data_IF_287459625963
#
_entry.id   IF_287459625963
#
_cell.length_a   1.000
_cell.length_b   1.000
_cell.length_c   1.000
_cell.angle_alpha   90.00
_cell.angle_beta   90.00
_cell.angle_gamma   90.00
#
_symmetry.space_group_name_H-M   'P 1'
#
loop_
_entity.id
_entity.type
_entity.pdbx_description
1 polymer ?
#
# COMPACT_ATOMS: atom_id res chain seq x y z
N UNK A 1 3.07 -20.98 10.73
CA UNK A 1 3.52 -21.94 9.71
C UNK A 1 3.74 -20.98 8.26
N UNK A 2 4.85 -21.01 7.66
CA UNK A 2 5.29 -19.91 6.53
C UNK A 2 4.90 -20.81 5.90
N UNK A 3 3.62 -19.83 5.20
CA UNK A 3 3.41 -19.78 3.87
C UNK A 3 3.73 -20.76 2.93
N UNK A 4 3.48 -21.40 2.34
CA UNK A 4 4.15 -22.06 1.81
C UNK A 4 4.38 -21.34 0.06
N UNK A 5 3.56 -20.38 -0.36
CA UNK A 5 3.40 -19.61 -1.41
C UNK A 5 4.66 -18.59 -1.55
N UNK A 6 5.51 -18.74 -3.04
CA UNK A 6 6.96 -17.75 -3.06
C UNK A 6 6.29 -16.00 -2.42
N UNK A 7 7.41 -15.27 -2.23
CA UNK A 7 7.29 -14.08 -1.57
C UNK A 7 6.45 -13.24 -2.49
N UNK A 8 6.93 -13.18 -3.97
CA UNK A 8 6.48 -12.04 -4.93
C UNK A 8 4.88 -12.81 -4.69
N UNK A 9 4.29 -13.91 -5.27
CA UNK A 9 2.95 -14.14 -4.50
C UNK A 9 2.20 -13.53 -3.37
N UNK A 10 2.69 -13.29 -2.45
CA UNK A 10 2.23 -13.45 -0.79
C UNK A 10 1.68 -11.54 -0.83
N UNK A 11 3.42 -11.05 -1.54
CA UNK A 11 3.60 -9.69 -1.61
C UNK A 11 2.28 -8.97 -2.30
N UNK A 12 2.04 -9.40 -3.67
CA UNK A 12 0.86 -9.44 -4.30
C UNK A 12 -0.35 -9.40 -3.87
N UNK A 13 -1.17 -10.74 -3.17
CA UNK A 13 -2.04 -10.87 -2.57
C UNK A 13 -1.86 -10.01 -1.69
N UNK A 14 -1.33 -9.37 -0.51
CA UNK A 14 -1.87 -8.61 0.61
C UNK A 14 -1.91 -7.10 -0.34
N UNK A 15 -1.12 -7.07 -1.16
CA UNK A 15 -0.78 -5.39 -2.40
C UNK A 15 -2.47 -5.34 -2.92
N UNK A 16 -3.03 -6.21 -2.91
CA UNK A 16 -4.74 -6.37 -3.81
C UNK A 16 -5.23 -6.05 -2.55
N UNK A 17 -5.44 -6.82 -1.72
CA UNK A 17 -6.20 -6.30 -0.09
C UNK A 17 -6.43 -5.34 0.52
N UNK A 18 -4.75 -5.17 0.43
CA UNK A 18 -4.73 -3.39 1.03
C UNK A 18 -4.71 -2.54 -0.17
N UNK A 19 -4.80 -2.48 -1.38
CA UNK A 19 -5.29 -1.65 -2.30
C UNK A 19 -6.65 -1.38 -2.26
N UNK A 20 -7.85 -2.58 -2.13
CA UNK A 20 -8.99 -2.34 -2.00
C UNK A 20 -9.41 -1.62 -0.86
N UNK A 21 -8.44 -1.73 0.45
CA UNK A 21 -8.78 -1.02 1.32
C UNK A 21 -8.86 0.68 1.30
N UNK A 22 -7.99 0.62 0.94
CA UNK A 22 -7.13 1.77 0.42
C UNK A 22 -8.03 2.92 -0.04
N UNK A 23 -8.77 2.02 -1.58
CA UNK A 23 -9.50 2.23 -2.17
C UNK A 23 -11.47 2.85 -1.29
N UNK A 24 -11.46 2.39 -0.08
CA UNK A 24 -12.62 2.43 0.97
C UNK A 24 -12.29 3.93 1.42
N UNK A 25 -11.00 4.21 1.61
CA UNK A 25 -10.57 5.45 2.42
C UNK A 25 -10.89 6.62 1.38
N UNK A 26 -10.37 6.15 0.04
CA UNK A 26 -10.82 6.87 -1.05
C UNK A 26 -11.86 7.75 -0.95
N UNK A 27 -13.11 6.51 -1.29
CA UNK A 27 -14.19 6.94 -1.06
C UNK A 27 -14.90 7.32 0.35
N UNK A 28 -14.64 7.24 1.51
CA UNK A 28 -15.15 7.97 2.54
C UNK A 28 -14.21 9.48 2.83
N UNK A 29 -13.24 9.42 2.32
CA UNK A 29 -12.77 10.93 2.15
C UNK A 29 -14.03 11.72 0.97
N UNK A 30 -14.24 11.17 0.04
CA UNK A 30 -14.83 12.00 -0.78
C UNK A 30 -15.86 11.86 -0.89
N UNK A 31 -16.91 11.42 0.04
CA UNK A 31 -18.39 11.12 0.53
C UNK A 31 -18.19 12.44 1.61
N UNK A 32 -17.12 12.63 2.27
CA UNK A 32 -17.20 13.63 3.51
C UNK A 32 -17.88 14.87 2.76
N UNK A 33 -17.00 15.54 2.01
CA UNK A 33 -17.54 16.16 1.11
C UNK A 33 -16.26 17.44 0.92
N UNK A 34 -15.45 17.75 2.30
CA UNK A 34 -14.25 17.94 2.40
C UNK A 34 -13.09 17.44 2.26
N UNK A 35 -12.10 17.57 0.96
CA UNK A 35 -10.98 17.09 0.72
C UNK A 35 -9.86 17.23 1.59
N UNK A 36 -9.90 17.81 2.37
CA UNK A 36 -8.71 18.50 3.15
C UNK A 36 -7.28 18.45 1.91
N UNK A 37 -7.80 19.72 1.10
CA UNK A 37 -6.72 19.72 -0.28
C UNK A 37 -5.46 20.37 1.03
N UNK A 38 -4.40 19.96 0.62
CA UNK A 38 -2.90 20.97 0.71
C UNK A 38 -2.42 21.42 -0.68
N UNK A 39 -2.41 22.58 -0.95
CA UNK A 39 -1.18 23.11 -2.18
C UNK A 39 0.15 23.02 -1.88
N UNK A 40 0.79 21.91 -2.94
CA UNK A 40 1.95 21.89 -3.08
C UNK A 40 2.55 22.79 -3.61
N UNK A 41 3.54 24.02 -3.71
CA UNK A 41 4.32 24.83 -4.77
C UNK A 41 5.47 24.24 -5.36
N UNK A 42 5.71 23.69 -6.15
CA UNK A 42 7.00 22.93 -6.69
C UNK A 42 7.19 23.74 -7.90
N UNK A 43 8.05 24.61 -7.95
CA UNK A 43 8.76 25.26 -9.16
C UNK A 43 7.71 25.96 -10.46
N UNK A 44 6.01 26.44 -9.32
CA UNK A 44 5.20 26.88 -10.22
C UNK A 44 4.29 26.38 -10.56
N UNK A 45 4.72 24.99 -10.27
CA UNK A 45 3.55 23.66 -10.89
C UNK A 45 2.57 23.70 -9.45
N UNK A 46 0.83 23.92 -9.83
CA UNK A 46 0.00 23.81 -8.97
C UNK A 46 -0.30 22.05 -8.40
N UNK A 47 0.55 21.44 -7.36
CA UNK A 47 0.94 20.31 -7.09
C UNK A 47 -0.45 19.68 -5.75
N UNK A 48 -1.60 19.52 -6.12
CA UNK A 48 -2.48 19.47 -4.71
C UNK A 48 -2.43 18.03 -4.55
N UNK A 49 -2.41 18.19 -3.37
CA UNK A 49 -2.71 17.18 -2.89
C UNK A 49 -3.96 17.07 -1.70
N UNK A 50 -4.63 16.14 -1.65
CA UNK A 50 -5.69 15.50 -0.92
C UNK A 50 -5.71 14.82 1.17
N UNK A 51 -6.29 14.77 1.39
CA UNK A 51 -6.26 13.89 2.72
C UNK A 51 -6.88 12.27 2.02
N UNK A 52 -7.20 11.75 0.98
CA UNK A 52 -7.02 10.87 0.30
C UNK A 52 -5.65 10.37 -0.63
N UNK A 53 -5.09 11.00 -0.35
CA UNK A 53 -3.24 10.55 -0.76
C UNK A 53 -2.80 10.18 0.35
N UNK A 54 -2.73 11.13 1.19
CA UNK A 54 -1.71 11.00 2.79
C UNK A 54 -2.53 9.85 2.86
N UNK A 55 -3.77 9.27 3.22
CA UNK A 55 -4.26 8.28 3.88
C UNK A 55 -4.36 6.78 3.18
N UNK A 56 -4.20 6.91 1.90
CA UNK A 56 -4.54 5.94 1.28
C UNK A 56 -2.90 5.40 1.08
N UNK A 57 -1.96 6.16 0.91
CA UNK A 57 -0.08 5.98 1.24
C UNK A 57 -0.18 5.63 2.60
N UNK A 58 -0.26 5.90 3.87
CA UNK A 58 -0.33 5.63 5.13
C UNK A 58 -1.02 4.43 5.16
N UNK A 59 -2.34 4.45 4.64
CA UNK A 59 -2.50 2.15 4.59
C UNK A 59 -1.88 1.65 4.41
N UNK A 60 -1.23 1.50 2.37
CA UNK A 60 -0.25 1.23 1.66
C UNK A 60 0.94 0.62 2.75
N UNK A 61 2.02 1.79 3.06
CA UNK A 61 2.84 1.20 3.57
C UNK A 61 2.95 0.90 4.69
N UNK A 62 2.00 1.16 5.69
CA UNK A 62 1.59 0.89 6.90
C UNK A 62 1.21 -0.63 7.20
N UNK A 63 0.49 -1.23 6.33
CA UNK A 63 0.94 -2.65 6.55
C UNK A 63 1.59 -3.15 5.61
N UNK A 64 2.21 -2.99 4.19
CA UNK A 64 3.04 -4.14 3.79
C UNK A 64 4.13 -3.86 4.35
N UNK A 65 4.92 -2.59 5.15
CA UNK A 65 6.02 -2.90 5.79
C UNK A 65 5.85 -3.84 7.22
N UNK A 66 4.31 -3.68 7.61
CA UNK A 66 4.12 -4.39 8.76
C UNK A 66 4.48 -6.24 8.15
N UNK A 67 4.26 -6.54 7.47
CA UNK A 67 4.03 -7.95 6.51
C UNK A 67 5.12 -8.37 6.16
N UNK A 68 6.10 -7.54 5.32
CA UNK A 68 7.48 -7.36 4.80
C UNK A 68 7.82 -6.56 5.43
N UNK A 69 8.71 -6.12 6.45
CA UNK A 69 9.15 -5.44 7.09
C UNK A 69 10.81 -4.93 6.49
N UNK A 70 11.49 -6.56 5.50
CA UNK A 70 12.87 -6.00 5.07
C UNK A 70 12.87 -5.41 3.14
N UNK A 71 11.46 -5.46 2.90
CA UNK A 71 11.24 -4.38 1.35
C UNK A 71 11.40 -2.58 1.83
N UNK A 72 11.45 -2.33 0.25
CA UNK A 72 12.02 -0.82 0.70
C UNK A 72 10.28 -0.26 -0.33
N UNK A 73 9.38 0.59 0.06
CA UNK A 73 8.52 1.33 0.22
C UNK A 73 9.09 2.71 -0.42
N UNK A 74 8.96 3.36 -1.59
CA UNK A 74 8.83 4.70 -1.53
C UNK A 74 7.37 5.53 -2.37
N UNK A 75 7.10 6.29 -1.04
CA UNK A 75 5.68 7.03 -1.54
C UNK A 75 6.45 8.10 -2.32
N UNK A 76 5.03 8.92 -2.49
CA UNK A 76 4.85 10.28 -3.35
C UNK A 76 4.91 11.33 -2.10
N UNK A 77 3.88 11.00 -1.17
CA UNK A 77 3.64 11.84 -0.01
C UNK A 77 4.80 12.13 1.04
N UNK A 78 5.22 13.27 1.47
CA UNK A 78 6.31 13.17 2.87
C UNK A 78 5.53 13.04 4.12
N UNK A 79 5.10 12.05 3.95
CA UNK A 79 4.07 11.92 5.80
C UNK A 79 5.57 11.06 6.69
N UNK A 80 5.16 11.88 8.05
CA UNK A 80 5.66 11.21 8.70
C UNK A 80 5.17 9.90 8.70
N UNK A 81 6.33 8.73 9.59
CA UNK A 81 5.88 7.88 9.75
C UNK A 81 5.32 7.75 10.97
N UNK A 82 3.57 7.40 10.80
CA UNK A 82 2.68 7.32 11.41
C UNK A 82 2.64 5.67 11.91
N UNK A 83 1.85 5.64 13.16
CA UNK A 83 2.13 4.53 14.02
C UNK A 83 0.83 3.57 14.36
N UNK A 84 -0.37 4.36 13.24
CA UNK A 84 -1.71 3.95 13.88
C UNK A 84 -2.32 3.45 12.61
N UNK A 85 -2.43 2.91 12.04
CA UNK A 85 -2.70 2.24 10.76
C UNK A 85 -3.43 1.47 11.26
N UNK A 86 -4.62 1.28 10.36
CA UNK A 86 -5.79 -0.32 10.67
C UNK A 86 -5.32 -1.08 9.94
N UNK A 87 -5.17 -2.35 10.57
CA UNK A 87 -4.50 -3.15 10.35
C UNK A 87 -5.25 -3.76 8.91
N UNK A 88 -5.04 -4.23 8.04
CA UNK A 88 -5.73 -5.23 6.88
C UNK A 88 -5.22 -6.60 7.23
N UNK A 89 -6.22 -7.37 7.99
CA UNK A 89 -6.00 -8.91 8.09
C UNK A 89 -6.02 -9.41 7.18
N UNK A 90 -6.85 -9.10 5.94
CA UNK A 90 -7.11 -10.16 4.72
C UNK A 90 -6.16 -10.32 3.46
N UNK A 91 -6.18 -11.21 3.14
CA UNK A 91 -5.18 -11.89 1.91
C UNK A 91 -6.09 -12.12 0.45
N UNK A 92 -6.00 -11.39 -0.86
CA UNK A 92 -6.47 -12.09 -1.73
C UNK A 92 -6.00 -13.84 -2.15
N UNK A 93 -7.49 -14.41 -2.00
CA UNK A 93 -6.89 -15.81 -1.87
C UNK A 93 -6.47 -16.22 -3.18
N UNK A 94 -7.22 -15.48 -4.59
CA UNK A 94 -7.39 -15.64 -6.05
C UNK A 94 -5.46 -15.64 -6.29
N UNK A 95 -4.98 -14.14 -6.44
CA UNK A 95 -4.10 -13.97 -6.24
C UNK A 95 -2.87 -14.82 -5.45
N UNK A 96 -2.62 -15.48 -4.68
CA UNK A 96 -2.31 -16.39 -3.66
C UNK A 96 -2.56 -17.80 -4.27
N UNK A 97 -3.42 -17.90 -4.93
CA UNK A 97 -3.33 -19.61 -5.99
C UNK A 97 -2.39 -19.23 -7.39
N UNK A 98 -2.25 -18.24 -7.17
CA UNK A 98 -1.77 -18.18 -9.03
C UNK A 98 -0.42 -18.99 -8.98
N UNK A 99 0.14 -19.12 -10.42
CA UNK A 99 1.43 -19.73 -10.82
C UNK A 99 2.34 -18.88 -10.88
N UNK A 100 3.30 -18.72 -9.78
CA UNK A 100 4.39 -17.79 -9.39
C UNK A 100 5.00 -17.91 -10.97
N UNK A 101 5.63 -17.03 -11.72
CA UNK A 101 6.63 -17.03 -13.09
C UNK A 101 7.75 -17.42 -12.40
N UNK A 102 8.70 -18.25 -13.17
CA UNK A 102 10.01 -18.97 -13.07
C UNK A 102 11.04 -17.86 -11.93
N UNK A 103 11.11 -16.73 -13.29
CA UNK A 103 11.80 -15.72 -12.76
C UNK A 103 11.64 -15.28 -11.55
N UNK A 104 10.34 -15.20 -10.99
CA UNK A 104 9.89 -14.39 -9.53
C UNK A 104 9.64 -15.40 -8.53
N UNK A 105 10.32 -16.45 -8.27
CA UNK A 105 9.67 -17.68 -7.64
C UNK A 105 10.75 -17.68 -6.30
N UNK A 106 12.16 -17.09 -6.68
CA UNK A 106 13.39 -17.19 -6.10
C UNK A 106 13.36 -15.92 -5.13
N UNK A 107 13.10 -14.48 -5.61
CA UNK A 107 12.74 -13.64 -5.42
C UNK A 107 12.96 -13.31 -3.99
N UNK A 108 13.38 -12.71 -2.67
CA UNK A 108 13.30 -12.63 -1.19
C UNK A 108 12.59 -11.04 -0.52
N UNK A 109 12.57 -11.25 0.30
CA UNK A 109 11.89 -10.13 0.39
C UNK A 109 12.91 -8.55 0.34
N UNK A 110 14.05 -8.57 0.34
CA UNK A 110 15.01 -7.39 -0.43
C UNK A 110 15.11 -6.86 -1.24
N UNK A 111 14.68 -8.00 -1.96
CA UNK A 111 14.52 -8.20 -3.32
C UNK A 111 13.58 -7.46 -4.03
N UNK A 112 12.46 -6.99 -3.48
CA UNK A 112 11.32 -6.11 -3.86
C UNK A 112 11.11 -4.69 -3.12
#
# INVERSE_FOLDING_TARGET
MASTSPVFLRLMANAVAVANHAGNIIREVMSKGDLGIVEKVTLGVNDPQTEADRRAQQCIIGNLNKKFPLMSIIGEEDLAQETNVELVSDIDKEVLNLRCPEELVNVTEEDV
#
